data_IF_152399268529
#
_entry.id   IF_152399268529
#
_cell.length_a   1.000
_cell.length_b   1.000
_cell.length_c   1.000
_cell.angle_alpha   90.00
_cell.angle_beta   90.00
_cell.angle_gamma   90.00
#
_symmetry.space_group_name_H-M   'P 1'
#
loop_
_entity.id
_entity.type
_entity.pdbx_description
1 polymer ?
#
# COMPACT_ATOMS: atom_id res chain seq x y z
N UNK A 1 -0.22 23.32 -0.87
CA UNK A 1 0.16 21.51 -1.09
C UNK A 1 2.07 21.19 -0.57
N UNK A 2 1.60 20.26 0.56
CA UNK A 2 2.64 19.78 1.09
C UNK A 2 3.38 20.05 2.43
N UNK A 3 2.20 19.98 3.27
CA UNK A 3 2.20 19.67 4.81
C UNK A 3 1.33 18.47 5.10
N UNK A 4 1.90 17.37 4.68
CA UNK A 4 0.98 16.40 4.98
C UNK A 4 1.48 14.95 5.23
N UNK A 5 2.78 14.49 5.17
CA UNK A 5 3.77 13.73 5.22
C UNK A 5 4.07 13.71 6.92
N UNK A 6 4.11 14.86 7.08
CA UNK A 6 5.14 15.40 8.31
C UNK A 6 3.94 15.14 10.10
N UNK A 7 2.80 16.10 9.06
CA UNK A 7 1.55 15.66 10.10
C UNK A 7 1.55 14.27 11.00
N UNK A 8 1.44 13.78 9.60
CA UNK A 8 0.90 12.14 9.49
C UNK A 8 1.51 11.21 10.55
N UNK A 9 3.13 11.81 10.24
CA UNK A 9 4.01 11.08 11.15
C UNK A 9 4.19 11.79 12.50
N UNK A 10 4.16 12.40 12.72
CA UNK A 10 4.33 12.97 14.19
C UNK A 10 2.26 12.46 14.59
N UNK A 11 1.42 12.36 13.37
CA UNK A 11 -0.03 11.81 14.61
C UNK A 11 0.26 10.54 14.93
N UNK A 12 1.11 9.63 13.82
CA UNK A 12 1.38 8.29 14.18
C UNK A 12 2.70 8.05 15.81
N UNK A 13 3.37 9.14 15.69
CA UNK A 13 4.31 9.52 16.80
C UNK A 13 3.66 9.38 18.06
N UNK A 14 2.28 10.07 18.24
CA UNK A 14 1.30 10.21 19.13
C UNK A 14 0.35 9.04 19.39
N UNK A 15 0.91 7.98 18.78
CA UNK A 15 -0.26 6.90 19.07
C UNK A 15 0.58 5.80 20.00
N UNK A 16 1.24 6.08 20.36
CA UNK A 16 1.63 5.34 22.19
C UNK A 16 0.41 5.69 23.13
N UNK A 17 -0.67 6.69 23.29
CA UNK A 17 -1.06 7.07 24.24
C UNK A 17 -2.82 7.12 24.02
N UNK A 18 -3.42 6.19 24.84
CA UNK A 18 -4.76 6.04 25.10
C UNK A 18 -5.71 6.62 24.23
N UNK A 19 -6.48 5.98 23.59
CA UNK A 19 -7.51 6.91 22.75
C UNK A 19 -8.84 7.50 23.26
N UNK A 20 -9.14 7.47 24.44
CA UNK A 20 -10.22 8.23 25.02
C UNK A 20 -9.88 9.66 25.48
N UNK A 21 -8.66 10.18 26.04
CA UNK A 21 -8.43 11.32 26.16
C UNK A 21 -8.02 12.32 24.99
N UNK A 22 -7.90 12.04 23.62
CA UNK A 22 -7.82 12.44 22.19
C UNK A 22 -9.07 12.76 21.97
N UNK A 23 -10.25 12.07 22.39
CA UNK A 23 -11.76 12.32 21.57
C UNK A 23 -12.00 13.32 22.70
N UNK A 24 -11.91 13.35 23.79
CA UNK A 24 -12.57 14.66 24.84
C UNK A 24 -12.08 15.78 24.49
N UNK A 25 -10.36 16.04 24.19
CA UNK A 25 -9.91 17.70 23.80
C UNK A 25 -9.91 18.11 22.71
N UNK A 26 -10.15 16.77 21.64
CA UNK A 26 -10.61 17.44 20.09
C UNK A 26 -11.86 18.31 20.29
N UNK A 27 -12.91 17.53 20.70
CA UNK A 27 -13.94 18.12 20.65
C UNK A 27 -14.06 19.40 21.28
N UNK A 28 -13.33 19.61 22.19
CA UNK A 28 -13.50 21.21 22.99
C UNK A 28 -12.50 22.31 22.15
N UNK A 29 -11.69 21.88 21.27
CA UNK A 29 -10.87 22.80 20.15
C UNK A 29 -11.19 23.00 18.82
N UNK A 30 -12.30 22.14 18.19
CA UNK A 30 -12.88 22.61 17.18
C UNK A 30 -13.81 23.86 17.63
N UNK A 31 -14.29 23.98 18.35
CA UNK A 31 -14.85 25.47 18.72
C UNK A 31 -14.08 26.40 18.30
N UNK A 32 -12.36 26.76 18.50
CA UNK A 32 -12.32 27.93 18.56
C UNK A 32 -10.91 28.32 17.55
N UNK A 33 -11.27 27.88 16.63
CA UNK A 33 -10.42 28.68 15.08
C UNK A 33 -10.94 28.33 13.61
N UNK A 34 -11.90 29.06 13.20
CA UNK A 34 -12.01 29.81 12.00
C UNK A 34 -11.53 30.95 12.11
N UNK A 35 -10.14 31.39 11.61
CA UNK A 35 -9.61 32.90 10.97
C UNK A 35 -8.45 32.29 9.80
N UNK A 36 -8.23 32.61 8.78
CA UNK A 36 -7.73 32.82 7.62
C UNK A 36 -5.94 33.06 8.29
N UNK A 37 -4.70 32.53 6.99
CA UNK A 37 -5.20 32.71 6.00
C UNK A 37 -4.17 32.60 4.65
N UNK A 38 -3.68 31.98 3.35
CA UNK A 38 -2.78 32.13 2.43
C UNK A 38 -1.46 31.34 2.38
N UNK A 39 -1.09 31.48 1.20
CA UNK A 39 -0.36 30.52 0.59
C UNK A 39 1.54 30.91 0.40
N UNK A 40 2.55 30.65 0.51
CA UNK A 40 3.37 30.71 -0.54
C UNK A 40 4.42 29.86 -0.64
N UNK A 41 4.71 29.34 -1.97
CA UNK A 41 5.73 28.21 -2.23
C UNK A 41 7.35 28.90 -2.70
N UNK A 42 7.68 27.93 -2.12
CA UNK A 42 9.56 28.23 -2.33
C UNK A 42 9.96 26.92 -2.23
N UNK A 43 11.17 26.74 -3.10
CA UNK A 43 12.19 25.78 -3.62
C UNK A 43 12.78 24.91 -2.55
N UNK A 44 12.28 23.77 -2.23
CA UNK A 44 12.93 22.53 -1.29
C UNK A 44 13.77 21.49 -2.03
N UNK A 45 15.18 21.57 -2.18
CA UNK A 45 15.93 20.20 -2.68
C UNK A 45 17.66 20.26 -2.32
N UNK A 46 18.05 21.19 -1.60
CA UNK A 46 19.08 21.10 -0.93
C UNK A 46 19.75 21.00 0.92
N UNK A 47 18.46 22.22 1.28
CA UNK A 47 18.60 22.27 2.74
C UNK A 47 18.30 21.35 3.80
N UNK A 48 16.97 20.12 3.31
CA UNK A 48 17.29 18.93 3.94
C UNK A 48 18.09 18.06 4.25
N UNK A 49 18.87 17.69 3.10
CA UNK A 49 19.68 16.94 3.17
C UNK A 49 20.68 16.97 3.90
N UNK A 50 21.47 18.66 4.41
CA UNK A 50 22.05 18.98 5.04
C UNK A 50 21.95 19.35 6.09
N UNK A 51 20.38 19.43 6.48
CA UNK A 51 20.18 19.44 8.10
C UNK A 51 19.64 18.37 8.55
N UNK A 52 19.55 17.28 8.01
CA UNK A 52 19.24 16.02 8.55
C UNK A 52 21.11 15.35 8.67
N UNK A 53 22.12 15.73 7.98
CA UNK A 53 23.57 15.42 8.18
C UNK A 53 23.67 15.51 9.38
N UNK A 54 23.59 17.22 9.59
CA UNK A 54 23.99 18.01 10.77
C UNK A 54 23.44 17.28 12.06
N UNK A 55 22.17 17.11 11.55
CA UNK A 55 21.43 16.55 12.86
C UNK A 55 22.04 14.95 13.45
N UNK A 56 22.00 14.16 12.61
CA UNK A 56 22.74 13.30 12.52
C UNK A 56 23.93 13.13 13.08
N UNK A 57 25.10 14.46 13.16
CA UNK A 57 26.15 14.44 13.23
C UNK A 57 26.37 14.95 14.89
N UNK A 58 25.28 15.64 15.04
CA UNK A 58 25.11 16.29 16.50
C UNK A 58 24.61 15.29 17.28
N UNK A 59 23.91 14.29 16.81
CA UNK A 59 23.03 13.01 17.56
C UNK A 59 24.23 12.26 17.95
N UNK A 60 25.52 12.15 16.80
CA UNK A 60 26.53 11.48 17.98
C UNK A 60 27.11 11.66 18.51
N UNK A 61 27.35 13.71 18.62
CA UNK A 61 28.59 14.05 19.14
C UNK A 61 28.03 14.19 20.99
N UNK A 62 26.84 14.45 20.56
CA UNK A 62 26.62 14.70 22.37
C UNK A 62 25.79 13.79 23.14
N UNK A 63 26.37 13.88 23.86
CA UNK A 63 26.39 12.61 25.11
C UNK A 63 25.02 12.85 25.71
N UNK A 64 24.04 13.57 25.53
CA UNK A 64 23.44 13.88 27.01
C UNK A 64 21.88 14.64 26.58
N UNK A 65 21.71 13.50 25.30
CA UNK A 65 20.33 13.63 25.10
C UNK A 65 19.01 12.76 25.86
N UNK A 66 17.80 13.10 25.93
CA UNK A 66 16.71 12.79 26.75
C UNK A 66 16.41 11.29 26.27
N UNK A 67 15.67 10.33 27.30
CA UNK A 67 15.39 8.95 27.11
C UNK A 67 14.47 8.31 25.95
N UNK A 68 13.87 10.15 25.32
CA UNK A 68 13.07 9.85 23.93
C UNK A 68 13.90 9.54 22.56
N UNK A 69 15.15 9.27 22.77
CA UNK A 69 16.43 8.49 21.79
C UNK A 69 16.77 7.50 21.43
N UNK A 70 15.63 6.55 21.30
CA UNK A 70 15.80 5.23 20.78
C UNK A 70 16.59 5.04 19.60
N UNK A 71 16.61 5.92 18.53
CA UNK A 71 17.73 5.60 17.70
C UNK A 71 19.31 5.90 18.10
N UNK A 72 19.34 6.78 19.08
CA UNK A 72 20.60 6.76 19.20
C UNK A 72 21.16 5.93 20.58
N UNK A 73 20.75 5.18 21.05
CA UNK A 73 20.79 3.94 22.04
C UNK A 73 21.36 3.00 21.15
N UNK A 74 20.69 2.16 19.95
CA UNK A 74 21.04 1.05 19.58
C UNK A 74 22.11 1.58 18.25
N UNK A 75 23.04 2.62 18.47
CA UNK A 75 24.10 2.92 17.64
C UNK A 75 25.27 2.73 19.15
N UNK A 76 24.88 2.65 20.16
CA UNK A 76 26.02 2.20 21.22
C UNK A 76 26.13 0.81 20.95
N UNK A 77 26.20 -0.28 20.19
CA UNK A 77 26.80 -0.95 19.89
C UNK A 77 28.45 -1.13 19.43
N UNK A 78 29.28 -1.76 20.03
CA UNK A 78 30.80 -1.60 19.51
C UNK A 78 31.34 -1.34 17.68
N UNK A 79 32.21 -0.21 18.28
CA UNK A 79 32.12 0.42 16.46
C UNK A 79 32.90 -0.92 15.69
N UNK A 80 33.21 -2.03 16.12
CA UNK A 80 33.59 -3.32 15.39
C UNK A 80 31.95 -3.99 15.06
N UNK A 81 31.02 -4.09 16.07
CA UNK A 81 29.71 -4.87 15.41
C UNK A 81 29.04 -3.60 14.51
N UNK A 82 29.23 -2.26 14.46
CA UNK A 82 28.62 -1.40 13.54
C UNK A 82 29.10 -1.71 11.98
N UNK A 83 30.38 -1.86 12.56
CA UNK A 83 31.14 -1.46 10.48
C UNK A 83 30.57 -3.38 9.45
N UNK A 84 30.50 -4.30 11.16
CA UNK A 84 29.42 -6.04 10.17
C UNK A 84 28.65 -5.74 9.78
N UNK A 85 27.55 -4.65 10.89
CA UNK A 85 26.42 -4.40 10.53
C UNK A 85 25.80 -3.88 9.25
N UNK A 86 26.37 -2.59 8.57
CA UNK A 86 26.45 -1.33 8.33
C UNK A 86 27.12 -2.38 6.79
N UNK A 87 28.02 -3.74 6.33
CA UNK A 87 28.12 -4.32 5.47
C UNK A 87 27.44 -5.28 5.05
N UNK A 88 26.08 -5.60 6.09
CA UNK A 88 25.43 -6.82 5.89
C UNK A 88 24.64 -6.02 5.49
N UNK A 89 23.69 -5.01 5.91
CA UNK A 89 22.51 -3.91 5.41
C UNK A 89 22.80 -3.53 3.97
N UNK A 90 24.41 -2.98 3.60
CA UNK A 90 24.35 -3.44 2.30
C UNK A 90 24.22 -4.24 1.50
N UNK A 91 24.52 -5.23 1.87
CA UNK A 91 23.96 -6.71 0.70
C UNK A 91 23.00 -6.76 1.03
N UNK A 92 22.13 -6.68 1.99
CA UNK A 92 20.54 -6.62 2.12
C UNK A 92 20.36 -5.94 0.70
N UNK A 93 20.24 -4.67 0.97
CA UNK A 93 19.46 -3.40 0.53
C UNK A 93 19.88 -3.43 -1.42
N UNK A 94 21.09 -4.61 -1.60
CA UNK A 94 21.11 -4.70 -2.85
C UNK A 94 22.07 -3.09 -2.95
N UNK A 95 22.90 -2.96 -2.43
CA UNK A 95 23.43 -1.63 -2.41
C UNK A 95 24.97 -1.56 -2.95
N UNK A 96 25.89 -3.02 -2.81
CA UNK A 96 27.33 -3.65 -3.03
C UNK A 96 27.76 -2.77 -4.00
N UNK A 97 27.48 -2.51 -5.13
CA UNK A 97 27.31 -1.95 -6.50
C UNK A 97 27.64 -0.01 -6.53
N UNK A 98 27.40 0.02 -5.21
CA UNK A 98 27.05 1.70 -5.11
C UNK A 98 27.37 2.18 -3.49
N UNK A 99 28.28 1.42 -2.49
CA UNK A 99 28.36 0.73 -1.79
C UNK A 99 29.50 2.33 -1.32
N UNK A 100 30.58 2.35 -2.63
CA UNK A 100 31.67 3.36 -3.04
C UNK A 100 31.53 4.23 -3.51
N UNK A 101 30.28 4.69 -3.67
CA UNK A 101 30.04 5.94 -4.52
C UNK A 101 29.44 6.76 -4.17
N UNK A 102 29.43 8.40 -4.51
CA UNK A 102 28.59 9.65 -3.97
C UNK A 102 27.34 9.54 -4.08
N UNK A 103 27.07 9.46 -3.00
CA UNK A 103 24.90 9.51 -3.22
C UNK A 103 24.51 10.43 -3.87
N UNK A 104 25.40 11.50 -4.38
CA UNK A 104 24.56 12.56 -5.62
C UNK A 104 24.40 11.77 -6.73
N UNK A 105 25.25 10.74 -7.32
CA UNK A 105 25.47 9.92 -8.43
C UNK A 105 24.58 8.70 -8.34
N UNK A 106 23.83 8.68 -7.06
CA UNK A 106 22.25 7.74 -7.16
C UNK A 106 21.61 8.01 -7.72
N UNK A 107 20.66 7.23 -8.44
CA UNK A 107 18.95 7.18 -8.81
C UNK A 107 18.34 7.25 -7.73
N UNK A 108 16.83 7.78 -8.09
CA UNK A 108 16.15 7.79 -7.26
C UNK A 108 15.84 6.45 -6.15
N UNK A 109 15.58 5.52 -7.15
CA UNK A 109 15.96 4.23 -6.41
C UNK A 109 16.78 3.49 -5.75
N UNK A 110 17.85 3.99 -6.24
CA UNK A 110 19.25 3.46 -4.89
C UNK A 110 19.34 4.36 -3.61
N UNK A 111 18.78 5.58 -4.02
CA UNK A 111 18.51 6.36 -2.84
C UNK A 111 17.68 5.84 -2.18
N UNK A 112 15.94 5.58 -2.21
CA UNK A 112 15.16 5.11 -1.38
C UNK A 112 15.83 3.81 -0.64
N UNK A 113 16.69 2.64 -1.75
CA UNK A 113 17.17 1.63 -0.75
C UNK A 113 18.48 1.49 0.23
N UNK A 114 19.04 2.87 -0.16
CA UNK A 114 19.87 3.95 0.88
C UNK A 114 19.50 4.19 2.43
N UNK A 115 18.00 4.66 1.85
CA UNK A 115 17.20 5.20 3.36
C UNK A 115 16.48 4.09 4.00
N UNK A 116 16.28 3.60 3.08
CA UNK A 116 15.90 1.84 4.01
C UNK A 116 16.98 1.21 4.85
N UNK A 117 18.09 1.15 4.43
CA UNK A 117 19.11 0.58 4.69
C UNK A 117 19.69 1.49 6.02
N UNK A 118 19.55 2.98 5.83
CA UNK A 118 19.81 3.66 7.16
C UNK A 118 19.03 3.41 8.16
N UNK A 119 17.32 3.10 7.97
CA UNK A 119 16.65 3.59 8.79
C UNK A 119 16.92 1.69 9.97
N UNK A 120 17.53 1.06 9.02
CA UNK A 120 17.57 -0.78 9.57
C UNK A 120 18.66 -0.23 10.99
N UNK A 121 19.64 0.58 10.60
CA UNK A 121 20.59 0.71 11.28
C UNK A 121 20.34 1.06 12.86
N UNK A 122 21.18 -0.04 13.53
CA UNK A 122 20.76 -0.13 15.04
C UNK A 122 19.26 -1.22 15.14
N UNK A 123 19.09 -1.83 14.34
CA UNK A 123 18.18 -2.89 14.72
C UNK A 123 16.87 -2.58 15.39
N UNK A 124 15.97 -1.61 14.62
CA UNK A 124 14.89 -1.11 15.17
C UNK A 124 13.70 -2.30 15.44
N UNK A 125 12.75 -2.05 16.48
CA UNK A 125 11.65 -3.21 17.11
C UNK A 125 10.08 -2.70 15.91
N UNK A 126 10.36 -1.33 15.24
CA UNK A 126 9.66 -0.46 14.92
C UNK A 126 9.91 0.30 13.82
N UNK A 127 9.89 -0.31 12.30
CA UNK A 127 9.96 0.45 10.92
C UNK A 127 8.54 1.50 10.36
N UNK A 128 8.78 2.70 10.36
CA UNK A 128 7.75 3.14 9.44
C UNK A 128 8.28 3.72 8.27
N UNK A 129 7.67 3.17 7.18
CA UNK A 129 7.67 3.52 5.67
C UNK A 129 6.65 4.69 4.83
N UNK A 130 7.31 5.30 4.47
CA UNK A 130 6.32 6.28 3.59
C UNK A 130 6.83 5.99 1.89
N UNK A 131 5.69 5.63 1.59
CA UNK A 131 5.93 4.74 0.15
C UNK A 131 7.31 4.40 -0.87
N UNK A 132 7.59 3.11 0.16
CA UNK A 132 9.14 2.54 0.21
C UNK A 132 9.40 2.45 -1.56
N UNK A 133 8.47 1.95 -2.17
CA UNK A 133 8.72 1.55 -3.48
C UNK A 133 8.28 2.52 -4.41
N UNK A 134 7.69 3.66 -4.30
CA UNK A 134 7.17 4.60 -4.91
C UNK A 134 8.09 5.31 -6.70
N UNK A 135 8.32 5.93 -7.19
CA UNK A 135 9.50 5.66 -7.84
C UNK A 135 10.41 4.99 -8.26
N UNK A 136 10.62 3.25 -8.27
CA UNK A 136 11.61 2.77 -8.16
C UNK A 136 11.36 1.58 -9.52
N UNK A 137 11.97 1.11 -10.20
CA UNK A 137 11.79 -0.09 -11.41
C UNK A 137 11.01 -1.19 -10.87
N UNK A 138 10.53 -1.75 -12.00
CA UNK A 138 9.11 -2.75 -11.03
C UNK A 138 10.06 -3.92 -10.91
N UNK A 139 11.44 -4.43 -11.00
CA UNK A 139 12.60 -5.59 -10.54
C UNK A 139 13.33 -4.39 -9.50
N UNK A 140 13.47 -3.58 -9.00
CA UNK A 140 14.06 -3.36 -8.07
C UNK A 140 12.99 -3.22 -6.44
N UNK A 141 11.68 -2.60 -7.01
CA UNK A 141 10.73 -2.99 -5.98
C UNK A 141 10.16 -4.29 -5.76
N UNK A 142 10.44 -5.43 -6.60
CA UNK A 142 10.74 -6.67 -5.68
C UNK A 142 11.60 -6.87 -4.99
N UNK A 143 12.70 -6.34 -5.24
CA UNK A 143 13.61 -6.68 -4.44
C UNK A 143 13.38 -6.00 -2.68
N UNK A 144 12.83 -4.34 -2.99
CA UNK A 144 12.64 -4.05 -1.83
C UNK A 144 11.50 -4.71 -1.00
N UNK A 145 10.87 -5.50 -1.60
CA UNK A 145 9.84 -6.17 -0.89
C UNK A 145 10.30 -7.53 -0.23
N UNK A 146 11.10 -7.98 -1.05
CA UNK A 146 12.10 -9.07 -0.17
C UNK A 146 12.96 -9.10 0.64
N UNK A 147 13.42 -7.70 0.45
CA UNK A 147 14.15 -6.91 1.91
C UNK A 147 13.09 -6.59 3.13
N UNK A 148 12.30 -6.51 2.74
CA UNK A 148 11.27 -6.06 3.71
C UNK A 148 10.92 -7.10 4.53
N UNK A 149 10.41 -8.10 3.82
CA UNK A 149 9.98 -9.11 4.36
C UNK A 149 10.39 -10.06 4.92
N UNK A 150 12.13 -10.43 4.32
CA UNK A 150 13.07 -10.95 5.30
C UNK A 150 13.62 -10.09 6.53
N UNK A 151 13.55 -8.51 6.74
CA UNK A 151 13.41 -8.18 7.71
C UNK A 151 12.61 -8.77 8.97
N UNK A 152 11.54 -8.07 8.23
CA UNK A 152 9.92 -8.83 9.09
C UNK A 152 9.96 -10.09 10.12
N UNK A 153 10.64 -10.94 9.18
CA UNK A 153 10.44 -12.21 9.71
C UNK A 153 12.13 -12.43 10.25
N UNK A 154 13.10 -11.98 10.05
CA UNK A 154 14.45 -12.19 10.64
C UNK A 154 14.97 -11.53 11.99
N UNK A 155 14.79 -10.16 12.17
CA UNK A 155 15.03 -9.56 12.88
C UNK A 155 14.10 -8.75 14.04
N UNK A 156 12.51 -9.67 14.16
CA UNK A 156 11.52 -9.30 14.66
C UNK A 156 11.42 -7.94 14.93
N UNK A 157 11.19 -7.32 13.35
CA UNK A 157 10.87 -5.79 12.77
C UNK A 157 9.65 -5.66 12.93
N UNK A 158 8.57 -5.29 13.72
CA UNK A 158 7.31 -4.54 13.17
C UNK A 158 7.41 -3.13 11.84
N UNK A 159 6.60 -3.90 10.72
CA UNK A 159 6.70 -2.48 9.78
C UNK A 159 5.44 -1.88 10.13
N UNK A 160 5.55 -0.85 9.72
CA UNK A 160 3.93 -0.02 8.75
C UNK A 160 4.60 0.93 8.04
N UNK A 161 3.60 0.72 6.51
CA UNK A 161 4.08 1.50 6.00
C UNK A 161 2.43 2.20 5.16
N UNK A 162 2.88 2.84 4.01
CA UNK A 162 2.02 3.72 3.62
C UNK A 162 2.02 3.58 2.26
N UNK A 163 0.90 3.18 1.49
CA UNK A 163 1.42 2.78 0.07
C UNK A 163 0.00 2.87 -0.65
N UNK A 164 0.20 3.82 -1.77
CA UNK A 164 -1.19 3.80 -2.53
C UNK A 164 -1.32 2.67 -4.10
N UNK A 165 0.17 1.68 -3.81
CA UNK A 165 0.02 0.70 -4.45
C UNK A 165 -0.64 -0.57 -3.93
N UNK A 166 -1.71 -1.05 -4.71
CA UNK A 166 -2.63 -2.63 -3.50
C UNK A 166 -1.37 -3.63 -3.22
N UNK A 167 -0.49 -3.89 -4.65
CA UNK A 167 -0.07 -4.84 -4.98
C UNK A 167 0.99 -4.90 -3.89
N UNK A 168 1.55 -3.92 -3.48
CA UNK A 168 2.54 -3.66 -1.92
C UNK A 168 1.78 -3.82 -0.64
N UNK A 169 0.79 -2.79 -0.73
CA UNK A 169 -0.15 -3.72 1.02
C UNK A 169 -0.59 -5.45 0.24
N UNK A 170 -0.77 -5.40 -0.30
CA UNK A 170 -1.07 -6.91 -0.60
C UNK A 170 0.06 -7.93 0.09
N UNK A 171 0.83 -7.82 -0.75
CA UNK A 171 2.76 -8.51 -0.55
C UNK A 171 3.23 -8.60 1.08
N UNK A 172 3.04 -7.29 1.49
CA UNK A 172 3.97 -6.98 2.18
C UNK A 172 2.90 -7.05 4.31
N UNK A 173 1.64 -6.75 3.84
CA UNK A 173 0.99 -6.66 5.01
C UNK A 173 0.20 -7.23 5.14
N UNK A 174 0.25 -7.59 6.59
CA UNK A 174 -1.13 -9.00 7.60
C UNK A 174 -2.09 -8.14 7.85
N UNK A 175 -2.20 -6.85 7.83
CA UNK A 175 -3.02 -6.20 8.39
C UNK A 175 -3.40 -4.89 7.03
N UNK A 176 -4.38 -4.19 6.93
CA UNK A 176 -4.34 -3.50 6.06
C UNK A 176 -5.71 -2.37 6.62
N UNK A 177 -5.40 -0.63 6.36
CA UNK A 177 -5.88 -0.06 6.85
C UNK A 177 -6.69 0.78 5.92
N UNK A 178 -7.33 1.27 5.48
CA UNK A 178 -8.11 2.02 4.65
C UNK A 178 -8.69 3.41 4.96
N UNK A 179 -7.94 4.54 4.81
CA UNK A 179 -8.29 5.95 5.34
C UNK A 179 -8.89 6.75 4.19
N UNK A 180 -9.55 6.78 4.19
CA UNK A 180 -10.49 8.37 3.41
C UNK A 180 -10.90 9.55 4.16
N UNK A 181 -11.00 10.65 3.74
CA UNK A 181 -10.56 12.06 4.27
C UNK A 181 -10.30 11.98 5.64
N UNK A 182 -9.33 11.62 5.84
CA UNK A 182 -8.32 11.85 7.14
C UNK A 182 -9.20 10.98 8.74
N UNK A 183 -10.04 9.85 7.79
CA UNK A 183 -10.79 8.39 9.39
C UNK A 183 -10.07 7.19 8.18
N UNK A 184 -10.01 6.31 9.58
CA UNK A 184 -10.01 4.98 8.90
C UNK A 184 -11.59 4.45 8.65
N UNK A 185 -11.37 3.89 7.64
CA UNK A 185 -12.88 3.33 7.26
C UNK A 185 -12.97 1.73 7.40
N UNK A 186 -11.36 1.08 6.80
CA UNK A 186 -11.53 0.05 7.94
C UNK A 186 -10.22 -0.79 8.36
N UNK A 187 -9.99 -1.55 8.87
CA UNK A 187 -9.12 -2.08 9.29
C UNK A 187 -8.96 -4.08 9.41
N UNK A 188 -8.40 -4.88 8.89
CA UNK A 188 -8.32 -5.96 9.15
C UNK A 188 -7.73 -6.89 7.99
N UNK A 189 -7.39 -7.74 8.15
CA UNK A 189 -6.57 -8.61 7.21
C UNK A 189 -7.65 -8.51 5.83
N UNK A 190 -6.55 -9.07 4.66
CA UNK A 190 -6.93 -9.22 3.58
C UNK A 190 -8.09 -9.66 3.31
N UNK A 191 -8.36 -11.35 4.18
CA UNK A 191 -10.03 -11.85 4.19
C UNK A 191 -10.88 -11.13 4.87
N UNK A 192 -10.73 -10.47 5.72
CA UNK A 192 -11.43 -9.94 6.54
C UNK A 192 -12.12 -8.58 6.06
N UNK A 193 -11.42 -7.82 5.30
CA UNK A 193 -11.64 -6.28 4.15
C UNK A 193 -12.38 -7.00 3.26
N UNK A 194 -12.00 -8.24 2.25
CA UNK A 194 -12.95 -9.15 1.74
C UNK A 194 -14.31 -9.73 2.24
N UNK A 195 -14.25 -10.15 3.13
CA UNK A 195 -15.53 -10.72 3.53
C UNK A 195 -16.31 -9.55 3.86
N UNK A 196 -16.12 -8.33 4.64
CA UNK A 196 -16.86 -7.36 4.94
C UNK A 196 -17.31 -6.35 4.18
N UNK A 197 -16.46 -6.24 2.81
CA UNK A 197 -16.55 -4.84 1.51
C UNK A 197 -16.23 -5.60 0.50
N UNK A 198 -16.35 -6.96 0.41
CA UNK A 198 -16.65 -7.71 -1.34
C UNK A 198 -17.64 -7.51 -1.68
N UNK A 199 -17.86 -7.09 -2.73
CA UNK A 199 -19.13 -7.00 -3.37
C UNK A 199 -19.58 -7.36 -4.44
N UNK A 200 -18.76 -9.09 -3.74
CA UNK A 200 -19.07 -10.33 -4.92
C UNK A 200 -18.05 -10.68 -5.69
N UNK A 201 -18.23 -11.04 -7.32
CA UNK A 201 -17.42 -11.30 -7.55
C UNK A 201 -17.09 -11.17 -9.24
N UNK A 202 -15.74 -10.92 -9.94
CA UNK A 202 -15.61 -10.72 -11.01
C UNK A 202 -16.00 -12.04 -12.17
N UNK A 203 -16.77 -11.73 -12.96
CA UNK A 203 -17.13 -12.96 -14.03
C UNK A 203 -16.14 -12.35 -15.44
N UNK A 204 -14.96 -13.19 -15.52
CA UNK A 204 -14.95 -12.69 -17.28
C UNK A 204 -15.30 -13.76 -17.80
N UNK A 205 -15.67 -13.27 -19.22
CA UNK A 205 -15.91 -14.48 -20.31
C UNK A 205 -15.55 -13.86 -21.53
N UNK A 206 -14.38 -14.95 -22.21
CA UNK A 206 -13.50 -14.68 -23.49
C UNK A 206 -13.79 -15.47 -24.77
N UNK A 207 -14.10 -14.48 -25.71
CA UNK A 207 -14.98 -15.17 -27.09
C UNK A 207 -13.91 -15.32 -27.65
N UNK A 208 -14.25 -15.75 -29.34
CA UNK A 208 -13.32 -15.73 -29.89
C UNK A 208 -13.50 -15.16 -30.74
N UNK A 209 -12.65 -14.47 -31.81
CA UNK A 209 -12.74 -12.98 -32.61
C UNK A 209 -13.56 -13.28 -33.87
N UNK A 210 -13.92 -14.57 -34.31
CA UNK A 210 -14.01 -15.19 -35.62
C UNK A 210 -15.53 -15.23 -35.65
N UNK A 211 -16.22 -15.30 -33.75
CA UNK A 211 -17.80 -15.47 -33.84
C UNK A 211 -17.96 -13.78 -33.18
N UNK A 212 -17.34 -12.81 -33.55
CA UNK A 212 -17.91 -11.87 -32.48
C UNK A 212 -18.71 -11.24 -33.84
N UNK A 213 -20.26 -11.05 -33.81
CA UNK A 213 -21.04 -10.20 -34.45
C UNK A 213 -22.07 -9.99 -33.00
N UNK A 214 -22.90 -9.18 -33.43
CA UNK A 214 -23.59 -8.42 -32.92
C UNK A 214 -24.86 -9.17 -31.86
N UNK A 215 -25.24 -10.44 -33.23
CA UNK A 215 -26.33 -11.39 -32.53
C UNK A 215 -25.91 -11.67 -31.54
N UNK A 216 -24.64 -12.92 -31.93
CA UNK A 216 -24.09 -13.79 -30.96
C UNK A 216 -23.58 -12.66 -29.46
N UNK A 217 -23.44 -11.56 -29.43
CA UNK A 217 -22.81 -10.63 -27.95
C UNK A 217 -24.10 -10.32 -27.32
N UNK A 218 -25.42 -10.14 -27.86
CA UNK A 218 -26.74 -10.04 -27.25
C UNK A 218 -27.02 -11.87 -26.74
N UNK A 219 -26.99 -12.50 -27.64
CA UNK A 219 -27.75 -13.78 -27.19
C UNK A 219 -26.76 -14.13 -25.76
N UNK A 220 -25.31 -14.23 -25.83
CA UNK A 220 -24.47 -14.10 -24.41
C UNK A 220 -24.65 -13.12 -23.54
N UNK A 221 -25.21 -12.28 -23.48
CA UNK A 221 -25.66 -11.55 -22.66
C UNK A 221 -26.96 -11.77 -22.33
N UNK A 222 -27.87 -12.07 -22.70
CA UNK A 222 -29.32 -12.52 -22.65
C UNK A 222 -28.79 -14.04 -21.75
N UNK A 223 -27.93 -14.72 -22.39
CA UNK A 223 -28.19 -16.13 -21.59
C UNK A 223 -27.53 -15.58 -19.95
N UNK A 224 -26.69 -14.71 -20.02
CA UNK A 224 -26.16 -14.89 -18.66
C UNK A 224 -27.02 -13.92 -17.87
N UNK A 225 -27.62 -12.96 -18.02
CA UNK A 225 -28.79 -12.42 -17.40
C UNK A 225 -30.28 -13.61 -16.43
N UNK A 226 -30.19 -14.24 -17.89
CA UNK A 226 -30.87 -15.28 -17.49
C UNK A 226 -30.84 -16.30 -16.65
N UNK A 227 -29.50 -16.40 -16.56
CA UNK A 227 -28.88 -17.66 -15.46
C UNK A 227 -28.07 -17.07 -14.32
N UNK A 228 -27.76 -15.54 -14.55
CA UNK A 228 -27.13 -15.31 -13.24
C UNK A 228 -27.76 -13.97 -13.08
N UNK A 229 -28.79 -14.08 -12.50
CA UNK A 229 -30.04 -12.15 -12.13
C UNK A 229 -29.16 -11.08 -11.71
N UNK A 230 -28.10 -11.78 -10.83
CA UNK A 230 -27.29 -10.97 -9.96
C UNK A 230 -25.80 -10.26 -10.82
N UNK A 231 -25.79 -10.71 -11.92
CA UNK A 231 -24.82 -10.57 -12.71
C UNK A 231 -24.68 -9.07 -13.79
N UNK A 232 -23.83 -7.91 -12.88
CA UNK A 232 -24.15 -6.81 -13.76
C UNK A 232 -22.89 -6.75 -14.89
N UNK A 233 -23.21 -5.97 -16.05
CA UNK A 233 -22.15 -5.97 -17.42
C UNK A 233 -21.34 -4.95 -16.82
N UNK A 234 -20.40 -4.91 -16.26
CA UNK A 234 -19.57 -3.57 -15.99
C UNK A 234 -18.22 -3.11 -17.09
N UNK A 235 -17.72 -3.64 -18.22
CA UNK A 235 -17.04 -3.67 -19.38
C UNK A 235 -17.38 -5.00 -20.51
N UNK A 236 -16.84 -4.29 -21.78
CA UNK A 236 -16.85 -5.09 -22.94
C UNK A 236 -15.92 -4.42 -23.15
N UNK A 237 -14.76 -5.22 -23.30
CA UNK A 237 -13.73 -5.12 -24.40
C UNK A 237 -13.87 -5.98 -25.94
N UNK A 238 -12.70 -5.86 -26.71
CA UNK A 238 -13.36 -6.30 -27.52
C UNK A 238 -14.04 -8.21 -28.02
N UNK A 239 -13.18 -8.97 -27.22
CA UNK A 239 -13.36 -10.00 -27.08
C UNK A 239 -14.08 -10.35 -25.41
N UNK A 240 -14.15 -9.51 -24.68
CA UNK A 240 -13.92 -9.85 -23.06
C UNK A 240 -14.74 -9.27 -22.34
N UNK A 241 -15.86 -9.97 -22.15
CA UNK A 241 -17.24 -9.28 -21.42
C UNK A 241 -16.70 -9.81 -19.95
N UNK A 242 -16.68 -8.79 -18.88
CA UNK A 242 -16.75 -8.33 -17.46
C UNK A 242 -17.97 -7.98 -16.53
N UNK A 243 -18.28 -8.95 -15.92
CA UNK A 243 -19.37 -9.19 -15.18
C UNK A 243 -19.00 -8.70 -13.96
N UNK A 244 -20.22 -8.29 -13.15
CA UNK A 244 -19.70 -8.13 -11.49
C UNK A 244 -20.84 -8.86 -10.91
N UNK A 245 -20.92 -10.14 -10.04
CA UNK A 245 -21.98 -10.50 -9.41
C UNK A 245 -22.03 -10.04 -8.12
N UNK A 246 -23.62 -9.74 -7.80
CA UNK A 246 -23.21 -9.03 -6.96
C UNK A 246 -23.88 -10.21 -5.61
N UNK A 247 -24.14 -11.40 -5.71
CA UNK A 247 -24.55 -12.13 -5.05
C UNK A 247 -23.35 -12.64 -4.27
N UNK A 248 -23.12 -12.53 -3.36
CA UNK A 248 -21.91 -12.92 -2.50
C UNK A 248 -22.10 -14.46 -1.60
N UNK A 249 -23.92 -14.81 -1.75
CA UNK A 249 -24.49 -16.21 -1.40
C UNK A 249 -23.74 -17.39 -2.52
N UNK A 250 -23.73 -17.10 -3.56
CA UNK A 250 -23.58 -17.83 -4.65
C UNK A 250 -21.96 -18.86 -4.57
N UNK A 251 -22.29 -20.10 -4.38
CA UNK A 251 -20.77 -20.94 -4.58
C UNK A 251 -20.76 -20.95 -5.86
N UNK A 252 -19.18 -20.63 -5.57
CA UNK A 252 -18.36 -21.16 -6.36
C UNK A 252 -18.28 -22.24 -7.76
N UNK A 253 -18.65 -23.14 -6.99
CA UNK A 253 -19.16 -24.21 -7.58
C UNK A 253 -20.80 -24.32 -8.88
N UNK A 254 -20.98 -23.56 -8.51
CA UNK A 254 -22.57 -23.28 -9.47
C UNK A 254 -22.30 -22.22 -10.58
N UNK A 255 -21.78 -21.09 -10.37
CA UNK A 255 -20.69 -20.49 -11.07
C UNK A 255 -19.99 -21.00 -12.11
N UNK A 256 -19.14 -22.09 -11.40
CA UNK A 256 -18.12 -22.82 -12.62
C UNK A 256 -19.44 -24.09 -13.66
N UNK A 257 -20.30 -24.35 -12.94
CA UNK A 257 -21.40 -25.00 -13.48
C UNK A 257 -22.36 -24.55 -14.67
N UNK A 258 -22.35 -23.37 -14.61
CA UNK A 258 -23.42 -22.23 -15.54
C UNK A 258 -22.09 -22.34 -16.41
N UNK A 259 -21.18 -21.43 -16.00
CA UNK A 259 -20.47 -21.05 -17.04
C UNK A 259 -19.32 -22.19 -18.11
N UNK A 260 -19.51 -23.50 -17.25
CA UNK A 260 -19.37 -24.63 -18.17
C UNK A 260 -20.23 -25.17 -19.32
N UNK A 261 -21.67 -25.18 -18.84
CA UNK A 261 -22.50 -25.47 -19.65
C UNK A 261 -22.66 -24.35 -20.90
N UNK A 262 -22.66 -22.75 -20.58
CA UNK A 262 -22.61 -21.77 -21.56
C UNK A 262 -21.37 -21.75 -22.74
N UNK A 263 -20.13 -22.85 -22.11
CA UNK A 263 -18.85 -22.67 -22.60
C UNK A 263 -19.32 -23.87 -23.64
N UNK A 264 -20.00 -24.59 -23.51
CA UNK A 264 -20.07 -25.94 -24.60
C UNK A 264 -21.48 -25.29 -25.42
N UNK A 265 -22.57 -24.70 -24.95
CA UNK A 265 -23.48 -23.97 -26.05
C UNK A 265 -22.92 -22.50 -26.78
N UNK A 266 -22.17 -21.98 -26.65
CA UNK A 266 -21.71 -21.09 -27.20
C UNK A 266 -20.15 -21.04 -27.99
N UNK A 267 -19.54 -22.12 -26.88
CA UNK A 267 -18.22 -22.29 -27.65
C UNK A 267 -17.29 -20.93 -27.39
N UNK A 268 -17.42 -20.30 -26.27
CA UNK A 268 -16.08 -19.76 -25.77
C UNK A 268 -14.64 -20.08 -25.79
N UNK A 269 -13.69 -18.84 -25.99
CA UNK A 269 -12.15 -19.58 -25.62
C UNK A 269 -12.28 -19.76 -24.64
N UNK A 270 -12.45 -19.07 -23.30
CA UNK A 270 -12.51 -19.07 -21.73
C UNK A 270 -13.34 -18.56 -20.73
N UNK A 271 -13.27 -19.04 -19.45
CA UNK A 271 -13.83 -17.73 -18.66
C UNK A 271 -12.75 -17.92 -17.15
N UNK A 272 -12.95 -16.99 -16.43
CA UNK A 272 -12.58 -16.40 -15.72
C UNK A 272 -13.04 -15.72 -14.32
N UNK A 273 -13.20 -16.60 -13.03
CA UNK A 273 -13.80 -16.32 -12.03
C UNK A 273 -12.73 -15.90 -10.81
N UNK A 274 -13.15 -14.79 -10.67
CA UNK A 274 -12.11 -14.34 -9.62
C UNK A 274 -12.80 -13.37 -8.53
N UNK A 275 -12.35 -13.32 -7.14
CA UNK A 275 -12.90 -13.06 -6.27
C UNK A 275 -12.54 -11.15 -6.48
N UNK A 276 -12.99 -10.61 -5.17
CA UNK A 276 -12.74 -8.96 -5.20
C UNK A 276 -11.40 -8.62 -4.90
N UNK A 277 -11.00 -8.13 -5.81
CA UNK A 277 -9.81 -7.58 -5.35
C UNK A 277 -9.28 -6.03 -4.17
N UNK A 278 -8.22 -5.93 -3.80
CA UNK A 278 -8.25 -4.70 -2.49
C UNK A 278 -8.46 -3.45 -3.28
N UNK A 279 -7.93 -3.42 -4.63
CA UNK A 279 -8.59 -2.07 -5.64
C UNK A 279 -9.96 -2.35 -5.62
N UNK A 280 -10.04 -3.32 -5.88
CA UNK A 280 -12.39 -2.79 -5.97
C UNK A 280 -12.43 -2.35 -4.55
N UNK A 281 -12.11 -2.87 -3.46
CA UNK A 281 -12.32 -2.19 -2.11
C UNK A 281 -11.94 -1.17 -1.93
N UNK A 282 -11.26 -0.32 -2.37
CA UNK A 282 -10.81 0.89 -1.91
C UNK A 282 -11.37 1.77 -2.94
N UNK A 283 -11.45 1.24 -4.15
CA UNK A 283 -12.08 2.18 -5.05
C UNK A 283 -13.62 2.45 -4.59
N UNK A 284 -14.60 1.02 -3.66
CA UNK A 284 -15.74 1.63 -3.49
C UNK A 284 -16.06 2.24 -2.35
N UNK A 285 -14.84 2.75 -1.31
CA UNK A 285 -14.75 3.57 -0.77
C UNK A 285 -14.37 5.20 -1.20
N UNK A 286 -13.75 5.28 -1.97
CA UNK A 286 -13.22 6.21 -2.89
C UNK A 286 -14.79 7.17 -3.41
N UNK A 287 -15.80 6.28 -3.81
CA UNK A 287 -16.32 6.19 -4.77
C UNK A 287 -17.45 6.88 -3.68
N UNK A 288 -17.85 6.48 -2.47
CA UNK A 288 -18.32 7.19 -1.55
C UNK A 288 -18.21 8.73 -0.59
N UNK A 289 -16.45 8.35 -1.31
CA UNK A 289 -16.17 9.94 -1.24
C UNK A 289 -17.16 10.93 -2.29
N UNK A 290 -17.03 10.76 -3.32
CA UNK A 290 -17.67 11.35 -4.17
C UNK A 290 -19.14 11.81 -3.94
N UNK A 291 -19.70 11.13 -3.49
CA UNK A 291 -21.33 11.08 -3.54
C UNK A 291 -21.43 11.91 -1.94
N UNK A 292 -20.80 11.91 -1.13
CA UNK A 292 -21.19 12.90 0.17
C UNK A 292 -20.31 14.16 0.01
N UNK A 293 -20.51 14.88 -1.05
CA UNK A 293 -19.63 16.06 -1.51
C UNK A 293 -20.55 16.50 -2.18
#
# INVERSE_FOLDING_TARGET
MYVDAFLFILLLFLLELNLEKLITWVAKRIKKSNSCDSMHMNAVEDNDVHEERSRVEDLLRNSETPPDSLIVQNLRKKEKDLSSSVKELIVMTDLTKHADKRTETYSGGTRRKLSLAIALIGNPRLLFLDEPSSGVDPGARRKIWKTLAFIKEHYNCSLVLTSHSMDECEALCGRIAIMVNGEFKCLGNFQHLRSKFGQGYTLKIKVKRDKLNTEYIESVKRQVAMMITSAILKDLNETVFEYHVTDTTLRWSNLFKIMSAMKQDFDFEDYTISDTTLEQIFISFARQQQLNL
#
